data_IF_033229061497
#
_entry.id   IF_033229061497
#
_cell.length_a   1.000
_cell.length_b   1.000
_cell.length_c   1.000
_cell.angle_alpha   90.00
_cell.angle_beta   90.00
_cell.angle_gamma   90.00
#
_symmetry.space_group_name_H-M   'P 1'
#
loop_
_entity.id
_entity.type
_entity.pdbx_description
1 polymer ?
#
# COMPACT_ATOMS: atom_id res chain seq x y z
N UNK A 1 2.45 15.67 19.44
CA UNK A 1 1.61 15.50 19.20
C UNK A 1 2.18 15.56 17.44
N UNK A 2 2.12 15.59 16.83
CA UNK A 2 2.70 15.60 15.70
C UNK A 2 3.27 15.18 15.23
N UNK A 3 4.25 14.71 16.16
CA UNK A 3 4.96 13.94 15.41
C UNK A 3 5.39 12.43 15.28
N UNK A 4 4.17 11.46 15.57
CA UNK A 4 4.48 10.35 14.88
C UNK A 4 3.77 10.45 13.40
N UNK A 5 2.78 10.88 13.35
CA UNK A 5 3.00 11.02 11.68
C UNK A 5 3.36 11.76 10.71
N UNK A 6 4.71 11.94 11.33
CA UNK A 6 5.64 12.69 10.42
C UNK A 6 6.62 11.56 10.20
N UNK A 7 6.49 10.38 10.95
CA UNK A 7 7.45 9.72 10.25
C UNK A 7 7.37 8.98 8.58
N UNK A 8 5.64 8.80 8.62
CA UNK A 8 5.50 8.47 7.07
C UNK A 8 5.53 9.33 5.89
N UNK A 9 5.92 10.72 6.50
CA UNK A 9 5.77 12.18 5.41
C UNK A 9 7.20 12.43 5.52
N UNK A 10 7.97 11.74 6.50
CA UNK A 10 9.68 11.95 5.98
C UNK A 10 10.26 11.38 5.47
N UNK A 11 9.67 9.75 5.52
CA UNK A 11 9.71 8.63 4.38
C UNK A 11 9.54 9.01 3.63
N UNK A 12 8.66 9.49 3.06
CA UNK A 12 7.89 9.63 1.47
C UNK A 12 8.97 10.89 0.99
N UNK A 13 9.08 11.92 1.51
CA UNK A 13 9.51 12.94 0.95
C UNK A 13 11.29 12.55 0.58
N UNK A 14 11.80 11.71 1.74
CA UNK A 14 13.31 11.09 1.70
C UNK A 14 12.90 10.65 -0.07
N UNK A 15 11.84 9.46 -0.15
CA UNK A 15 12.19 9.01 -1.67
C UNK A 15 12.10 10.42 -3.01
N UNK A 16 10.81 11.19 -2.55
CA UNK A 16 11.10 11.86 -3.63
C UNK A 16 12.10 12.97 -3.50
N UNK A 17 12.70 12.86 -2.82
CA UNK A 17 14.06 13.72 -3.10
C UNK A 17 15.17 12.89 -3.56
N UNK A 18 15.02 11.77 -3.99
CA UNK A 18 16.12 11.34 -4.33
C UNK A 18 16.68 11.03 -5.69
N UNK A 19 16.92 10.89 -6.76
CA UNK A 19 16.95 10.45 -8.44
C UNK A 19 15.96 9.74 -8.75
N UNK A 20 15.26 9.88 -9.39
CA UNK A 20 14.36 8.77 -10.77
C UNK A 20 14.14 7.60 -10.09
N UNK A 21 15.25 6.97 -10.59
CA UNK A 21 15.45 5.48 -10.62
C UNK A 21 15.29 5.04 -9.09
N UNK A 22 15.83 5.61 -7.96
CA UNK A 22 15.93 5.38 -6.45
C UNK A 22 14.19 5.47 -6.17
N UNK A 23 13.32 6.12 -6.82
CA UNK A 23 12.20 7.01 -5.99
C UNK A 23 11.35 5.73 -6.86
N UNK A 24 11.63 5.27 -8.58
CA UNK A 24 10.80 4.15 -8.80
C UNK A 24 11.19 3.15 -8.22
N UNK A 25 12.21 2.60 -8.07
CA UNK A 25 12.21 1.11 -7.04
C UNK A 25 11.65 1.40 -5.95
N UNK A 26 11.50 1.98 -5.18
CA UNK A 26 11.06 2.57 -4.35
C UNK A 26 9.57 2.61 -3.86
N UNK A 27 9.16 3.61 -5.12
CA UNK A 27 7.69 3.16 -5.41
C UNK A 27 7.14 1.51 -5.42
N UNK A 28 7.88 1.29 -6.25
CA UNK A 28 7.39 -0.36 -7.01
C UNK A 28 7.37 -1.16 -5.96
N UNK A 29 8.23 -1.25 -4.91
CA UNK A 29 8.55 -1.97 -3.97
C UNK A 29 7.16 -1.21 -2.79
N UNK A 30 6.60 -0.30 -2.58
CA UNK A 30 5.66 -0.22 -1.27
C UNK A 30 4.15 -0.81 -2.61
N UNK A 31 4.20 -0.75 -3.42
CA UNK A 31 3.24 -1.02 -4.25
C UNK A 31 3.29 -2.60 -3.91
N UNK A 32 3.88 -3.36 -4.28
CA UNK A 32 4.42 -4.72 -4.03
C UNK A 32 4.33 -5.00 -2.30
N UNK A 33 4.56 -4.37 -1.56
CA UNK A 33 4.34 -4.95 -0.40
C UNK A 33 2.88 -4.35 -0.35
N UNK A 34 1.93 -3.59 -0.52
CA UNK A 34 0.97 -3.36 -0.15
C UNK A 34 0.11 -3.95 -0.88
N UNK A 35 0.14 -4.70 -1.49
CA UNK A 35 -0.28 -5.95 -2.26
C UNK A 35 -0.55 -7.04 -1.76
N UNK A 36 0.73 -7.12 -1.15
CA UNK A 36 1.37 -8.70 -0.43
C UNK A 36 0.17 -8.41 1.21
N UNK A 37 0.31 -7.70 1.60
CA UNK A 37 -0.69 -7.06 3.17
C UNK A 37 -2.05 -7.31 2.60
N UNK A 38 -2.64 -6.69 1.95
CA UNK A 38 -4.09 -6.77 1.32
C UNK A 38 -4.19 -8.24 0.98
N UNK A 39 -3.98 -9.17 0.17
CA UNK A 39 -3.36 -10.67 0.71
C UNK A 39 -3.63 -11.41 1.39
N UNK A 40 -2.85 -10.85 2.89
CA UNK A 40 -2.78 -11.01 3.74
C UNK A 40 -3.70 -10.90 4.76
N UNK A 41 -4.04 -9.84 4.50
CA UNK A 41 -5.38 -9.24 5.80
C UNK A 41 -6.52 -10.20 5.26
N UNK A 42 -7.10 -10.51 3.74
CA UNK A 42 -8.05 -10.97 3.45
C UNK A 42 -8.17 -12.45 3.66
N UNK A 43 -7.05 -12.83 3.64
CA UNK A 43 -6.60 -14.08 4.07
C UNK A 43 -7.01 -14.50 5.90
N UNK A 44 -6.73 -13.20 6.33
CA UNK A 44 -7.11 -13.84 7.87
C UNK A 44 -8.27 -13.41 8.04
N UNK A 45 -9.08 -12.45 7.42
CA UNK A 45 -10.36 -12.40 7.14
C UNK A 45 -11.38 -13.27 6.91
N UNK A 46 -10.82 -13.97 5.55
CA UNK A 46 -11.45 -15.57 5.72
C UNK A 46 -11.35 -16.62 6.85
N UNK A 47 -10.91 -16.46 7.81
CA UNK A 47 -9.83 -17.87 8.69
C UNK A 47 -10.58 -16.82 10.38
N UNK A 48 -10.77 -15.96 10.35
CA UNK A 48 -11.31 -15.19 11.75
C UNK A 48 -12.62 -15.08 12.04
N UNK A 49 -13.01 -15.93 13.09
CA UNK A 49 -14.04 -15.94 13.72
C UNK A 49 -14.92 -14.53 15.16
N UNK A 50 -13.58 -14.01 15.61
CA UNK A 50 -13.65 -13.33 16.39
C UNK A 50 -14.86 -11.73 15.91
N UNK A 51 -15.30 -11.32 16.71
CA UNK A 51 -16.43 -10.20 15.84
C UNK A 51 -15.46 -9.22 15.70
N UNK A 52 -14.72 -8.81 17.30
CA UNK A 52 -14.09 -7.54 17.35
C UNK A 52 -12.44 -7.46 16.07
N UNK A 53 -12.19 -8.64 16.10
CA UNK A 53 -10.76 -8.66 15.23
C UNK A 53 -11.26 -9.23 13.75
N UNK A 54 -12.04 -9.50 13.49
CA UNK A 54 -13.22 -8.87 11.98
C UNK A 54 -12.92 -7.66 11.85
N UNK A 55 -13.68 -6.95 12.63
CA UNK A 55 -13.64 -5.32 12.24
C UNK A 55 -12.39 -4.90 11.80
N UNK A 56 -11.65 -5.45 12.92
CA UNK A 56 -10.06 -4.47 12.88
C UNK A 56 -9.55 -4.97 11.42
N UNK A 57 -9.94 -6.12 11.09
CA UNK A 57 -9.57 -6.38 9.82
C UNK A 57 -10.05 -5.85 8.67
N UNK A 58 -11.25 -5.83 8.69
CA UNK A 58 -11.74 -5.09 8.04
C UNK A 58 -11.53 -3.30 7.48
N UNK A 59 -11.35 -2.72 8.83
CA UNK A 59 -10.79 -1.95 8.82
C UNK A 59 -9.23 -1.38 8.26
N UNK A 60 -8.55 -2.39 8.15
CA UNK A 60 -7.20 -2.92 7.83
C UNK A 60 -7.42 -2.90 6.68
N UNK A 61 -8.30 -3.73 5.97
CA UNK A 61 -8.43 -3.83 4.48
C UNK A 61 -8.82 -2.57 3.70
N UNK A 62 -9.53 -1.99 4.49
CA UNK A 62 -10.36 -0.55 3.89
C UNK A 62 -8.67 0.89 3.77
N UNK A 63 -8.15 0.33 4.51
CA UNK A 63 -6.87 1.57 5.12
C UNK A 63 -5.88 0.73 4.13
N UNK A 64 -5.50 -1.03 3.28
CA UNK A 64 -4.41 -0.93 2.74
C UNK A 64 -5.27 -0.64 0.88
N UNK A 65 -6.42 -0.72 0.74
CA UNK A 65 -6.89 -0.51 -0.18
C UNK A 65 -6.96 1.12 -0.60
N UNK A 66 -6.98 1.88 0.37
CA UNK A 66 -6.94 3.55 -0.18
C UNK A 66 -4.91 3.46 -0.67
N UNK A 67 -4.45 2.93 0.38
CA UNK A 67 -3.01 3.31 -0.02
C UNK A 67 -2.91 2.60 -1.02
N UNK A 68 -2.89 1.56 -1.49
CA UNK A 68 -3.00 0.89 -3.17
C UNK A 68 -3.34 1.72 -4.17
N UNK A 69 -4.72 2.12 -3.59
CA UNK A 69 -4.84 3.33 -4.94
C UNK A 69 -4.21 4.28 -4.80
N UNK A 70 -3.79 5.06 -3.92
CA UNK A 70 -2.88 6.14 -3.97
C UNK A 70 -1.40 5.70 -4.82
N UNK A 71 -0.68 4.96 -4.17
CA UNK A 71 -0.05 4.66 -4.95
C UNK A 71 0.40 3.83 -6.75
N UNK A 72 -1.00 3.35 -7.14
CA UNK A 72 -0.99 3.22 -8.32
C UNK A 72 -0.98 4.26 -9.23
N UNK A 73 -1.94 5.72 -8.22
CA UNK A 73 -2.10 6.48 -9.20
C UNK A 73 -0.80 7.31 -9.09
N UNK A 74 0.45 7.24 -7.86
CA UNK A 74 1.51 7.83 -8.37
C UNK A 74 1.69 7.60 -9.27
N UNK A 75 2.00 5.96 -8.82
CA UNK A 75 3.20 5.65 -10.05
C UNK A 75 2.49 5.97 -11.42
N UNK A 76 1.26 5.90 -11.42
CA UNK A 76 1.03 6.30 -12.94
C UNK A 76 0.80 7.72 -13.78
N UNK A 77 1.35 8.55 -12.72
CA UNK A 77 1.58 10.04 -12.66
C UNK A 77 2.70 10.18 -13.04
N UNK A 78 3.74 9.53 -12.55
CA UNK A 78 5.35 9.19 -12.95
C UNK A 78 5.53 8.68 -13.59
N UNK A 79 4.62 8.03 -14.69
CA UNK A 79 5.13 7.06 -15.95
C UNK A 79 5.99 5.56 -15.32
N UNK A 80 5.54 5.14 -14.31
CA UNK A 80 6.21 3.82 -14.40
C UNK A 80 4.80 3.05 -14.10
N UNK A 81 5.44 1.54 -15.09
CA UNK A 81 5.12 0.74 -15.81
C UNK A 81 5.11 -0.62 -14.47
N UNK A 82 3.91 -0.81 -14.30
CA UNK A 82 3.52 -1.81 -13.02
C UNK A 82 3.54 -3.19 -13.63
N UNK A 83 3.60 -3.32 -14.60
CA UNK A 83 2.69 -4.77 -15.54
C UNK A 83 3.65 -5.62 -14.98
N UNK A 84 5.05 -5.64 -14.07
CA UNK A 84 5.21 -6.41 -13.57
C UNK A 84 5.11 -7.06 -12.22
N UNK A 85 4.08 -6.63 -11.75
CA UNK A 85 3.91 -6.45 -10.15
C UNK A 85 2.66 -7.45 -10.32
N UNK A 86 2.70 -8.04 -8.78
CA UNK A 86 1.43 -9.32 -8.94
C UNK A 86 0.54 -8.04 -8.80
N UNK A 87 -0.54 -7.53 -9.16
CA UNK A 87 -1.98 -6.91 -8.78
C UNK A 87 -2.96 -7.64 -8.03
N UNK A 88 -3.49 -7.41 -7.16
CA UNK A 88 -4.45 -7.73 -6.28
C UNK A 88 -5.76 -7.76 -7.31
N UNK A 89 -6.64 -8.69 -7.15
CA UNK A 89 -7.76 -8.73 -7.51
C UNK A 89 -7.71 -7.26 -8.46
N UNK A 90 -9.18 -7.38 -9.24
CA UNK A 90 -9.63 -6.08 -10.00
C UNK A 90 -10.34 -5.57 -8.60
N UNK A 91 -11.08 -6.27 -7.77
CA UNK A 91 -11.90 -5.17 -7.33
C UNK A 91 -11.50 -3.99 -5.88
N UNK A 92 -9.85 -4.23 -5.85
CA UNK A 92 -9.16 -3.56 -4.97
C UNK A 92 -9.41 -1.76 -5.52
N UNK A 93 -9.53 -1.90 -6.98
CA UNK A 93 -9.18 -0.93 -7.82
C UNK A 93 -10.71 -0.08 -8.14
#
# INVERSE_FOLDING_TARGET
>A
MEKHFNSAKIFYYEFIRKPEKPVQDALLIQIRDTSQRLESAYSRFENESNEDLLDSIIYEIQSLKALYRYLLKLAREKGIECSGISVFSGEVI
#
